data_IF_266154724552
#
_entry.id   IF_266154724552
#
_cell.length_a   1.000
_cell.length_b   1.000
_cell.length_c   1.000
_cell.angle_alpha   90.00
_cell.angle_beta   90.00
_cell.angle_gamma   90.00
#
_symmetry.space_group_name_H-M   'P 1'
#
loop_
_entity.id
_entity.type
_entity.pdbx_description
1 polymer ?
#
# COMPACT_ATOMS: atom_id res chain seq x y z
N UNK A 1 6.36 -0.41 10.24
CA UNK A 1 6.22 0.42 10.99
C UNK A 1 5.11 -1.01 12.14
N UNK A 2 3.58 -0.95 11.38
CA UNK A 2 2.59 -1.12 12.19
C UNK A 2 2.54 -2.87 12.63
N UNK A 3 3.54 -3.44 11.47
CA UNK A 3 3.28 -4.80 11.63
C UNK A 3 4.32 -5.31 13.07
N UNK A 4 5.39 -4.33 13.67
CA UNK A 4 6.55 -4.46 14.56
C UNK A 4 5.20 -3.70 15.98
N UNK A 5 4.80 -2.82 15.37
CA UNK A 5 3.90 -2.22 16.44
C UNK A 5 2.95 -3.10 17.03
N UNK A 6 2.20 -3.92 16.58
CA UNK A 6 1.30 -5.31 16.60
C UNK A 6 2.09 -6.02 17.69
N UNK A 7 3.40 -6.44 17.03
CA UNK A 7 4.09 -7.52 17.61
C UNK A 7 4.63 -7.20 19.13
N UNK A 8 4.86 -5.50 19.22
CA UNK A 8 4.78 -4.84 20.48
C UNK A 8 3.88 -4.72 21.53
N UNK A 9 2.82 -5.55 21.38
CA UNK A 9 1.54 -5.02 21.65
C UNK A 9 1.04 -3.93 22.03
N UNK A 10 1.22 -2.62 21.12
CA UNK A 10 0.70 -1.52 20.02
C UNK A 10 -0.72 -1.52 20.03
N UNK A 11 -2.27 -1.41 20.74
CA UNK A 11 -3.11 -1.36 20.45
C UNK A 11 -3.58 -1.00 19.06
N UNK A 12 -4.15 -1.46 17.90
CA UNK A 12 -4.28 -1.00 16.37
C UNK A 12 -5.60 0.02 16.78
N UNK A 13 -4.74 1.32 16.27
CA UNK A 13 -5.89 2.57 16.48
C UNK A 13 -5.73 3.34 17.62
N UNK A 14 -4.33 3.06 18.53
CA UNK A 14 -4.41 4.04 19.90
C UNK A 14 -3.29 5.17 19.04
N UNK A 15 -3.13 6.24 19.70
CA UNK A 15 -2.71 7.30 19.68
C UNK A 15 -1.15 7.48 18.94
N UNK A 16 -0.22 6.02 18.86
CA UNK A 16 1.16 5.57 18.58
C UNK A 16 0.14 5.07 17.00
N UNK A 17 -0.32 4.33 16.73
CA UNK A 17 -0.47 3.33 16.31
C UNK A 17 0.00 4.23 14.37
N UNK A 18 0.72 2.86 13.92
CA UNK A 18 1.02 3.55 12.77
C UNK A 18 1.57 4.75 12.34
N UNK A 19 1.99 5.08 13.65
CA UNK A 19 3.24 6.25 13.34
C UNK A 19 4.32 5.45 12.61
N UNK A 20 5.23 6.24 11.43
CA UNK A 20 5.96 6.17 11.01
C UNK A 20 7.06 6.99 11.42
N UNK A 21 8.46 6.73 11.54
CA UNK A 21 9.11 7.41 12.16
C UNK A 21 10.57 7.92 10.78
N UNK A 22 10.60 6.70 9.74
CA UNK A 22 11.23 6.98 8.24
C UNK A 22 10.48 8.05 7.57
N UNK A 23 11.11 8.65 7.07
CA UNK A 23 10.36 9.85 6.17
C UNK A 23 10.25 9.58 4.64
N UNK A 24 9.31 10.11 4.45
CA UNK A 24 9.53 9.95 2.87
C UNK A 24 10.17 11.08 2.09
N UNK A 25 11.05 10.50 1.40
CA UNK A 25 11.77 11.25 0.76
C UNK A 25 11.22 11.38 -0.77
N UNK A 26 11.39 12.66 -1.48
CA UNK A 26 11.38 13.05 -2.87
C UNK A 26 12.22 13.61 -3.27
N UNK A 27 12.15 13.43 -4.42
CA UNK A 27 13.17 14.03 -5.42
C UNK A 27 12.75 15.22 -6.44
N UNK A 28 13.33 15.92 -6.08
CA UNK A 28 12.51 17.13 -7.58
C UNK A 28 13.10 16.93 -8.87
N UNK A 29 13.06 17.25 -9.74
CA UNK A 29 13.39 17.64 -11.42
C UNK A 29 15.15 17.95 -11.43
N UNK A 30 15.29 18.36 -10.31
CA UNK A 30 16.85 18.71 -9.78
C UNK A 30 17.65 17.63 -9.22
N UNK A 31 17.13 16.29 -9.09
CA UNK A 31 17.31 15.57 -8.01
C UNK A 31 17.67 15.79 -7.13
N UNK A 32 17.27 17.17 -6.07
CA UNK A 32 17.18 17.28 -5.07
C UNK A 32 16.18 16.58 -4.03
N UNK A 33 16.88 16.31 -2.63
CA UNK A 33 16.13 14.99 -1.67
C UNK A 33 15.51 15.76 -0.73
N UNK A 34 13.76 16.01 -0.61
CA UNK A 34 13.12 16.63 0.03
C UNK A 34 13.06 15.59 0.91
N UNK A 35 12.75 15.85 2.47
CA UNK A 35 11.96 14.52 3.84
C UNK A 35 10.90 14.92 3.84
N UNK A 36 9.60 14.17 3.93
CA UNK A 36 8.90 14.90 4.35
C UNK A 36 7.88 13.57 5.39
N UNK A 37 7.41 14.06 6.66
CA UNK A 37 6.92 13.03 7.52
C UNK A 37 5.77 12.12 6.91
N UNK A 38 6.14 10.90 7.14
CA UNK A 38 5.00 9.93 6.60
C UNK A 38 3.76 10.17 7.32
N UNK A 39 2.38 9.99 6.75
CA UNK A 39 0.99 10.03 7.17
C UNK A 39 1.42 8.45 8.25
N UNK A 40 0.65 8.47 9.36
CA UNK A 40 0.36 7.29 9.50
C UNK A 40 -1.07 6.51 8.89
N UNK A 41 0.11 4.99 9.14
CA UNK A 41 -0.47 4.19 8.45
C UNK A 41 -2.07 3.37 9.14
N UNK A 42 -2.97 2.57 8.69
CA UNK A 42 -3.84 2.03 9.21
C UNK A 42 -4.42 1.11 8.47
N UNK A 43 -3.87 -0.23 8.41
CA UNK A 43 -4.12 -1.28 8.25
C UNK A 43 -5.52 -1.44 8.62
N UNK A 44 -6.57 -0.94 9.19
CA UNK A 44 -7.51 -1.81 9.95
C UNK A 44 -8.53 -1.16 8.84
N UNK A 45 -8.32 -0.34 8.07
CA UNK A 45 -9.26 0.51 7.17
C UNK A 45 -9.55 -0.41 6.08
N UNK A 46 -8.65 -1.47 5.56
CA UNK A 46 -9.35 -2.35 5.10
C UNK A 46 -9.94 -2.99 5.09
N UNK A 47 -10.02 -4.07 6.72
CA UNK A 47 -11.04 -4.87 7.19
C UNK A 47 -12.43 -3.97 7.28
N UNK A 48 -12.05 -2.51 8.31
CA UNK A 48 -13.48 -2.03 8.27
C UNK A 48 -14.25 -1.65 6.65
N UNK A 49 -13.37 -1.21 5.93
CA UNK A 49 -14.27 -1.68 4.71
C UNK A 49 -14.98 -2.87 4.16
N UNK A 50 -13.90 -3.48 4.20
CA UNK A 50 -14.48 -5.25 4.25
C UNK A 50 -15.66 -5.29 4.81
N UNK A 51 -15.90 -5.16 6.02
CA UNK A 51 -17.37 -5.23 6.82
C UNK A 51 -18.15 -4.57 6.01
N UNK A 52 -18.05 -3.25 5.53
CA UNK A 52 -18.87 -2.35 4.79
C UNK A 52 -19.26 -2.86 3.82
N UNK A 53 -18.57 -3.51 2.93
CA UNK A 53 -18.91 -3.76 2.12
C UNK A 53 -19.40 -5.47 2.04
N UNK A 54 -19.21 -5.94 2.64
CA UNK A 54 -20.27 -7.33 3.17
C UNK A 54 -21.88 -7.20 3.83
N UNK A 55 -21.79 -5.70 3.98
CA UNK A 55 -23.05 -5.08 4.52
C UNK A 55 -24.27 -4.60 3.55
N UNK A 56 -23.20 -4.61 1.86
CA UNK A 56 -23.50 -4.22 0.86
C UNK A 56 -23.76 -2.36 0.69
N UNK A 57 -22.76 -2.07 1.78
CA UNK A 57 -23.26 -0.56 1.90
C UNK A 57 -22.13 -0.04 0.98
N UNK A 58 -21.17 -0.27 0.58
CA UNK A 58 -20.16 0.09 -0.13
C UNK A 58 -19.83 -0.63 -1.24
N UNK A 59 -18.56 -0.89 -1.86
CA UNK A 59 -18.41 -1.82 -3.22
C UNK A 59 -16.96 -2.56 -2.23
N UNK A 60 -16.55 -3.37 -2.70
CA UNK A 60 -15.62 -4.03 -2.37
C UNK A 60 -13.94 -3.00 -2.73
N UNK A 61 -13.66 -2.34 -1.76
CA UNK A 61 -12.44 -1.50 -1.62
C UNK A 61 -11.31 -1.98 -2.31
N UNK A 62 -10.69 -3.42 -2.70
CA UNK A 62 -10.24 -4.00 -3.34
C UNK A 62 -10.45 -5.13 -4.25
N UNK A 63 -11.30 -4.99 -5.38
CA UNK A 63 -11.96 -6.13 -6.16
C UNK A 63 -10.86 -7.11 -7.18
N UNK A 64 -11.30 -8.54 -6.50
CA UNK A 64 -10.57 -8.99 -7.43
C UNK A 64 -9.91 -8.95 -8.94
N UNK A 65 -10.53 -7.89 -9.69
CA UNK A 65 -10.61 -7.97 -11.07
C UNK A 65 -8.86 -7.23 -11.14
N UNK A 66 -8.93 -6.33 -9.74
CA UNK A 66 -7.98 -4.90 -9.72
C UNK A 66 -6.48 -6.15 -9.28
N UNK A 67 -6.49 -7.32 -8.40
CA UNK A 67 -5.54 -7.83 -8.02
C UNK A 67 -5.31 -8.97 -9.63
N UNK A 68 -6.26 -9.08 -10.63
CA UNK A 68 -5.66 -9.67 -11.65
C UNK A 68 -4.98 -8.72 -12.59
N UNK A 69 -5.57 -7.72 -12.45
CA UNK A 69 -4.67 -6.50 -13.46
C UNK A 69 -3.12 -6.11 -12.72
N UNK A 70 -2.88 -6.63 -11.20
CA UNK A 70 -1.52 -6.28 -10.93
C UNK A 70 -1.10 -7.63 -11.70
N UNK A 71 -1.37 -8.77 -11.54
CA UNK A 71 -0.86 -9.89 -12.09
C UNK A 71 -0.27 -9.54 -13.50
N UNK A 72 -0.88 -9.20 -14.36
CA UNK A 72 -1.46 -9.15 -15.68
C UNK A 72 -0.41 -8.10 -15.95
N UNK A 73 0.34 -7.13 -15.11
CA UNK A 73 1.26 -6.22 -14.90
C UNK A 73 2.59 -7.13 -14.63
N UNK A 74 2.70 -7.90 -14.28
CA UNK A 74 3.71 -8.46 -13.29
C UNK A 74 4.39 -9.68 -13.98
N UNK A 75 3.49 -10.10 -15.15
CA UNK A 75 3.82 -11.22 -16.28
C UNK A 75 4.15 -10.35 -17.38
N UNK A 76 3.83 -8.96 -17.62
CA UNK A 76 4.41 -8.16 -18.67
C UNK A 76 5.81 -7.49 -18.49
N UNK A 77 6.14 -7.56 -16.82
CA UNK A 77 7.32 -7.08 -16.30
C UNK A 77 8.51 -8.41 -16.94
N UNK A 78 7.87 -9.08 -16.51
CA UNK A 78 8.34 -11.21 -16.72
C UNK A 78 9.12 -11.07 -18.01
N UNK A 79 8.41 -10.89 -19.20
CA UNK A 79 8.32 -11.38 -20.19
C UNK A 79 9.24 -9.92 -21.00
N UNK A 80 8.77 -8.85 -20.94
CA UNK A 80 9.80 -7.81 -21.19
C UNK A 80 11.27 -7.94 -20.77
N UNK A 81 11.72 -8.54 -19.43
CA UNK A 81 13.01 -8.55 -19.26
C UNK A 81 13.38 -9.62 -19.86
N UNK A 82 12.69 -10.82 -19.85
CA UNK A 82 12.78 -11.86 -21.08
C UNK A 82 13.60 -11.63 -22.27
N UNK A 83 12.58 -10.92 -22.55
CA UNK A 83 13.06 -10.59 -24.40
C UNK A 83 13.59 -9.47 -24.86
N UNK A 84 13.56 -8.44 -23.68
CA UNK A 84 14.25 -7.26 -23.86
C UNK A 84 13.64 -6.01 -24.67
N UNK A 85 11.96 -6.69 -24.93
CA UNK A 85 11.20 -5.64 -25.97
C UNK A 85 9.75 -5.55 -24.49
N UNK A 86 9.14 -4.58 -25.23
CA UNK A 86 7.87 -3.92 -24.82
C UNK A 86 6.96 -4.81 -25.27
N UNK A 87 6.06 -4.71 -23.98
CA UNK A 87 5.03 -5.84 -23.89
C UNK A 87 3.64 -4.48 -23.66
N UNK A 88 2.42 -5.02 -24.59
CA UNK A 88 1.52 -4.54 -24.84
C UNK A 88 0.31 -4.94 -24.81
#
# INVERSE_FOLDING_TARGET
QQESQLLAGVVPGSAGWGQDDDPLVIYDASLQAHAQATPQGDQRQYYMLIRDALKGQIANPVPPVEALAVMAVLEAAVRSAESGMVQT
#
